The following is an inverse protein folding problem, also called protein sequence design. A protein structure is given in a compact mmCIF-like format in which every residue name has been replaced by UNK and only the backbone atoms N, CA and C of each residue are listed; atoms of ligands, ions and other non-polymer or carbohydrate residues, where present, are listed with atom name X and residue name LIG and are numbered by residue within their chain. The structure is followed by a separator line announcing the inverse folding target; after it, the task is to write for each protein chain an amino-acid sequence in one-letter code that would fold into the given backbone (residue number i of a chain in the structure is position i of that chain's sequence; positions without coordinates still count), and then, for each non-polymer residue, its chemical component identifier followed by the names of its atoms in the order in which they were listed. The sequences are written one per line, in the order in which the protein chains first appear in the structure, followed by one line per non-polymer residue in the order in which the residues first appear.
data_IF_993661424859
#
_entry.id   IF_993661424859
#
_cell.length_a   1.000
_cell.length_b   1.000
_cell.length_c   1.000
_cell.angle_alpha   90.00
_cell.angle_beta   90.00
_cell.angle_gamma   90.00
#
_symmetry.space_group_name_H-M   'P 1'
#
loop_
_entity.id
_entity.type
_entity.pdbx_description
1 polymer ?
#
# COMPACT_ATOMS: atom_id res chain seq x y z
N UNK A 1 -53.29 67.36 2.60
CA UNK A 1 -51.93 67.53 3.66
C UNK A 1 -51.81 66.68 4.32
N UNK A 2 -51.08 65.75 4.20
CA UNK A 2 -49.96 64.42 4.97
C UNK A 2 -50.53 64.16 6.66
N UNK A 3 -51.10 63.01 6.85
CA UNK A 3 -50.31 61.98 6.58
C UNK A 3 -50.89 60.69 8.18
N UNK A 4 -50.91 59.43 7.97
CA UNK A 4 -50.97 58.53 8.62
C UNK A 4 -50.11 57.83 9.83
N UNK A 5 -50.68 57.84 10.36
CA UNK A 5 -49.87 56.76 11.97
C UNK A 5 -49.55 55.62 11.42
N UNK A 6 -48.25 55.62 11.36
CA UNK A 6 -47.46 53.95 11.99
C UNK A 6 -46.48 53.83 12.76
N UNK A 7 -46.95 52.29 13.43
CA UNK A 7 -46.89 51.96 14.72
C UNK A 7 -45.84 51.33 13.98
N UNK A 8 -44.98 50.83 15.52
CA UNK A 8 -43.59 50.47 15.25
C UNK A 8 -43.81 49.34 16.42
N UNK A 9 -43.76 47.99 15.28
CA UNK A 9 -43.49 46.90 15.75
C UNK A 9 -41.82 46.19 16.04
N UNK A 10 -41.74 45.83 16.83
CA UNK A 10 -40.46 45.29 17.55
C UNK A 10 -40.11 43.83 16.96
N UNK A 11 -39.66 43.56 15.80
CA UNK A 11 -39.19 42.37 15.84
C UNK A 11 -37.87 41.53 16.53
N UNK A 12 -37.67 40.28 16.96
CA UNK A 12 -36.40 40.17 17.80
C UNK A 12 -36.35 39.01 16.88
N UNK A 13 -34.84 39.06 16.29
CA UNK A 13 -33.98 37.72 15.58
C UNK A 13 -34.16 36.26 15.91
N UNK A 14 -34.60 35.74 15.62
CA UNK A 14 -34.39 34.45 15.82
C UNK A 14 -33.13 33.49 15.52
N UNK A 15 -32.45 33.49 16.71
CA UNK A 15 -31.09 33.04 16.38
C UNK A 15 -31.21 31.16 15.87
N UNK A 16 -31.12 30.88 14.55
CA UNK A 16 -30.93 29.74 14.45
C UNK A 16 -29.81 29.12 14.49
N UNK A 17 -29.53 27.94 16.12
CA UNK A 17 -28.56 27.65 15.97
C UNK A 17 -28.46 26.15 15.42
N UNK A 18 -27.07 26.14 14.67
CA UNK A 18 -26.90 25.35 13.37
C UNK A 18 -25.95 24.50 14.47
N UNK A 19 -26.06 23.05 15.04
CA UNK A 19 -25.67 22.16 15.45
C UNK A 19 -24.67 21.30 14.29
N UNK A 20 -23.60 21.41 14.28
CA UNK A 20 -22.70 20.56 12.97
C UNK A 20 -22.22 19.42 14.18
N UNK A 21 -22.53 18.77 13.96
CA UNK A 21 -22.32 17.45 14.50
C UNK A 21 -21.12 16.82 13.75
N UNK A 22 -19.89 17.53 14.68
CA UNK A 22 -18.55 16.96 14.67
C UNK A 22 -18.60 15.77 14.59
N UNK A 23 -18.64 14.78 14.39
CA UNK A 23 -18.30 13.48 13.61
C UNK A 23 -16.59 13.46 14.14
N UNK A 24 -16.13 13.02 15.50
CA UNK A 24 -15.04 12.78 15.77
C UNK A 24 -14.68 11.44 15.62
N UNK A 25 -14.18 11.24 14.16
CA UNK A 25 -13.67 10.66 13.79
C UNK A 25 -12.60 10.36 14.38
N UNK A 26 -12.57 9.24 15.07
CA UNK A 26 -11.34 8.67 15.68
C UNK A 26 -9.80 8.52 15.23
N UNK A 27 -8.73 9.42 15.40
CA UNK A 27 -7.61 9.45 14.86
C UNK A 27 -7.45 7.93 14.06
N UNK A 28 -7.31 7.75 12.94
CA UNK A 28 -6.61 6.05 12.52
C UNK A 28 -5.68 5.75 13.43
N UNK A 29 -4.85 4.95 13.56
CA UNK A 29 -3.29 5.14 14.35
C UNK A 29 -2.29 5.34 13.68
N UNK A 30 -2.19 6.13 13.66
CA UNK A 30 -1.39 7.41 13.09
C UNK A 30 0.05 6.96 12.14
N UNK A 31 0.46 5.98 12.89
CA UNK A 31 1.71 5.41 12.88
C UNK A 31 1.65 3.49 12.26
N UNK A 32 0.39 3.17 11.76
CA UNK A 32 -0.23 1.77 11.09
C UNK A 32 0.70 1.39 10.02
N UNK A 33 1.86 1.42 9.34
CA UNK A 33 2.14 0.60 8.28
C UNK A 33 1.73 -0.77 8.06
N UNK A 34 1.07 -1.19 6.97
CA UNK A 34 0.31 -2.55 6.44
C UNK A 34 1.68 -3.09 5.96
N UNK A 35 2.05 -4.16 5.96
CA UNK A 35 2.87 -5.46 5.61
C UNK A 35 2.23 -6.72 6.04
N UNK A 36 2.34 -7.10 4.92
CA UNK A 36 0.99 -8.21 4.90
C UNK A 36 1.70 -9.55 3.71
N UNK A 37 1.60 -10.09 4.30
CA UNK A 37 2.27 -11.78 3.53
C UNK A 37 1.03 -12.34 3.22
N UNK A 38 1.04 -12.54 1.64
CA UNK A 38 -0.22 -13.16 0.92
C UNK A 38 -0.20 -15.19 1.31
N UNK A 39 -0.97 -15.87 2.25
CA UNK A 39 -1.30 -16.78 2.27
C UNK A 39 -2.48 -17.38 3.10
N UNK A 40 -3.17 -18.61 3.43
CA UNK A 40 -3.93 -18.64 4.45
C UNK A 40 -3.05 -19.12 5.26
N UNK A 41 -3.07 -18.66 6.67
CA UNK A 41 -1.84 -18.69 7.68
C UNK A 41 -2.29 -19.56 8.54
N UNK A 42 -1.93 -20.75 9.25
CA UNK A 42 -2.08 -21.72 10.57
C UNK A 42 -2.82 -20.65 11.51
N UNK A 43 -3.63 -21.50 12.30
CA UNK A 43 -3.55 -20.94 14.05
C UNK A 43 -2.92 -21.79 14.71
N UNK A 44 -1.75 -20.74 14.56
CA UNK A 44 -0.59 -21.55 15.04
C UNK A 44 -0.25 -20.36 15.86
N UNK A 45 0.31 -19.72 16.99
CA UNK A 45 0.64 -18.60 18.03
C UNK A 45 2.33 -18.83 17.50
N UNK A 46 2.80 -19.63 17.29
CA UNK A 46 4.54 -19.77 17.13
C UNK A 46 4.37 -19.55 15.58
N UNK A 47 3.89 -19.74 14.43
CA UNK A 47 3.84 -19.12 13.24
C UNK A 47 3.42 -17.76 13.21
N UNK A 48 2.12 -17.29 13.99
CA UNK A 48 2.28 -15.54 13.64
C UNK A 48 2.82 -15.32 15.07
N UNK A 49 3.71 -15.32 15.39
CA UNK A 49 4.85 -14.94 16.57
C UNK A 49 5.99 -15.01 15.47
N UNK A 50 6.26 -15.82 14.51
CA UNK A 50 7.18 -15.49 13.29
C UNK A 50 6.84 -15.17 12.15
N UNK A 51 6.09 -14.57 12.21
CA UNK A 51 5.03 -13.56 10.90
C UNK A 51 5.94 -12.26 11.39
N UNK A 52 5.03 -11.91 12.61
CA UNK A 52 5.75 -10.65 13.22
C UNK A 52 6.85 -10.30 13.85
N UNK A 53 7.88 -10.68 14.04
CA UNK A 53 9.48 -11.17 14.05
C UNK A 53 10.23 -10.77 12.98
N UNK A 54 9.24 -11.48 11.43
CA UNK A 54 9.55 -10.87 10.06
C UNK A 54 9.46 -9.63 9.83
N UNK A 55 8.73 -8.51 11.06
CA UNK A 55 8.57 -7.04 10.24
C UNK A 55 7.06 -7.32 9.77
N UNK A 56 6.18 -8.53 9.40
CA UNK A 56 4.90 -8.36 9.53
C UNK A 56 3.75 -7.32 9.92
N UNK A 57 2.89 -7.00 9.77
CA UNK A 57 1.75 -6.16 11.03
C UNK A 57 0.83 -6.77 10.06
N UNK A 58 0.45 -7.55 9.07
CA UNK A 58 -0.74 -8.01 8.44
C UNK A 58 -0.95 -9.59 8.55
N UNK A 59 -1.64 -10.42 9.01
CA UNK A 59 -1.35 -11.43 8.29
C UNK A 59 -3.14 -11.90 7.87
N UNK A 60 -2.68 -12.16 6.47
CA UNK A 60 -3.73 -12.54 5.29
C UNK A 60 -3.27 -13.92 4.39
N UNK A 61 -4.24 -14.99 4.37
CA UNK A 61 -5.86 -14.57 4.78
C UNK A 61 -5.76 -15.38 6.36
N UNK A 62 -7.34 -15.22 7.04
CA UNK A 62 -7.00 -15.60 8.76
C UNK A 62 -8.69 -16.11 8.74
N UNK A 63 -8.90 -17.17 9.03
CA UNK A 63 -9.84 -17.57 10.00
C UNK A 63 -10.56 -17.11 11.06
N UNK A 64 -12.09 -16.95 10.96
CA UNK A 64 -12.15 -16.07 12.80
C UNK A 64 -11.64 -16.83 13.71
N UNK A 65 -11.68 -18.39 14.35
CA UNK A 65 -11.11 -19.11 15.02
C UNK A 65 -9.73 -18.05 15.14
N UNK A 66 -8.62 -17.87 14.67
CA UNK A 66 -7.18 -17.21 14.53
C UNK A 66 -7.62 -16.01 15.06
N UNK A 67 -8.02 -15.28 15.15
CA UNK A 67 -7.74 -13.83 15.59
C UNK A 67 -7.55 -13.81 16.63
N UNK A 68 -7.35 -14.07 17.50
CA UNK A 68 -7.23 -14.11 19.01
C UNK A 68 -5.35 -14.38 19.30
N UNK A 69 -5.22 -15.68 18.52
CA UNK A 69 -3.94 -15.59 18.19
C UNK A 69 -3.07 -14.25 17.53
N UNK A 70 -3.80 -14.10 16.50
CA UNK A 70 -2.88 -12.60 15.64
C UNK A 70 -3.05 -11.68 16.12
N UNK A 71 -4.02 -10.75 17.00
CA UNK A 71 -3.59 -10.12 18.16
C UNK A 71 -2.29 -10.76 18.82
N UNK A 72 -2.54 -11.52 20.18
CA UNK A 72 -1.52 -12.04 20.62
C UNK A 72 -0.31 -11.62 20.11
N UNK A 73 0.07 -12.35 19.05
CA UNK A 73 0.78 -12.21 17.83
C UNK A 73 1.56 -10.31 17.48
N UNK A 74 0.75 -9.69 18.06
CA UNK A 74 0.82 -7.93 17.58
C UNK A 74 0.62 -7.85 15.65
N UNK A 75 -0.20 -8.71 15.40
CA UNK A 75 -0.73 -8.70 13.70
C UNK A 75 -2.42 -8.08 13.95
N UNK A 76 -2.63 -7.24 12.79
CA UNK A 76 -4.05 -7.45 12.45
C UNK A 76 -4.04 -8.23 11.37
N UNK A 77 -5.55 -8.34 10.90
CA UNK A 77 -5.89 -9.88 10.00
C UNK A 77 -6.60 -9.36 8.94
N UNK A 78 -6.70 -9.92 7.71
CA UNK A 78 -7.68 -10.17 6.93
C UNK A 78 -8.18 -11.34 6.64
N UNK A 79 -9.17 -11.25 7.43
CA UNK A 79 -10.14 -12.35 8.00
C UNK A 79 -11.08 -12.71 6.27
N UNK A 80 -10.51 -14.09 5.86
CA UNK A 80 -11.21 -15.27 5.01
C UNK A 80 -11.91 -16.23 5.43
N UNK A 81 -12.93 -16.57 4.95
CA UNK A 81 -14.45 -16.83 5.44
C UNK A 81 -15.38 -17.09 4.26
N UNK A 82 -15.91 -18.82 4.08
CA UNK A 82 -16.75 -18.44 2.95
C UNK A 82 -17.91 -17.83 2.89
N UNK A 83 -18.42 -17.36 4.45
CA UNK A 83 -19.46 -15.97 4.49
C UNK A 83 -19.10 -14.89 3.40
N UNK A 84 -18.25 -14.59 3.56
CA UNK A 84 -17.37 -13.42 2.56
C UNK A 84 -17.05 -13.55 1.26
N UNK A 85 -15.79 -14.72 0.77
CA UNK A 85 -15.58 -15.10 -0.33
C UNK A 85 -16.16 -15.80 -1.21
N UNK A 86 -17.57 -17.11 -0.95
CA UNK A 86 -17.82 -18.00 -0.91
C UNK A 86 -19.19 -17.99 -2.10
N UNK A 87 -19.06 -16.78 -2.81
CA UNK A 87 -20.05 -16.34 -3.73
C UNK A 87 -19.71 -16.55 -5.24
N UNK A 88 -20.92 -16.86 -6.07
CA UNK A 88 -20.82 -16.80 -7.92
C UNK A 88 -20.68 -15.02 -8.02
N UNK A 89 -19.33 -14.19 -8.04
CA UNK A 89 -19.46 -13.03 -8.19
C UNK A 89 -19.67 -12.55 -9.86
N UNK A 90 -20.34 -13.84 -10.49
CA UNK A 90 -21.27 -13.31 -11.65
C UNK A 90 -22.49 -13.21 -11.37
N UNK A 91 -22.71 -13.52 -10.20
CA UNK A 91 -24.57 -13.69 -10.06
C UNK A 91 -24.71 -13.97 -8.50
N UNK A 92 -24.65 -12.83 -7.85
CA UNK A 92 -24.37 -12.48 -6.24
C UNK A 92 -25.58 -12.89 -5.83
N UNK A 93 -26.28 -13.36 -5.32
CA UNK A 93 -27.67 -13.22 -4.24
C UNK A 93 -27.33 -12.39 -3.51
N UNK A 94 -27.60 -11.40 -3.29
CA UNK A 94 -27.69 -9.99 -2.12
C UNK A 94 -28.69 -10.71 -0.55
N UNK A 95 -29.33 -11.32 -0.76
CA UNK A 95 -29.90 -12.15 0.58
C UNK A 95 -29.16 -12.87 1.19
N UNK A 96 -28.69 -13.74 0.45
CA UNK A 96 -27.20 -14.84 1.04
C UNK A 96 -26.58 -13.83 1.57
N UNK A 97 -25.82 -13.02 0.60
CA UNK A 97 -24.98 -12.00 1.10
C UNK A 97 -25.05 -11.69 2.13
N UNK A 98 -26.03 -10.61 2.40
CA UNK A 98 -26.15 -10.32 3.53
C UNK A 98 -26.60 -10.48 4.63
N UNK A 99 -27.42 -11.93 4.91
CA UNK A 99 -27.48 -13.20 5.83
C UNK A 99 -25.78 -13.20 6.32
N UNK A 100 -24.86 -13.58 4.75
CA UNK A 100 -23.57 -14.32 5.71
C UNK A 100 -22.88 -13.40 6.00
N UNK A 101 -22.75 -12.42 5.34
CA UNK A 101 -21.98 -11.12 6.23
C UNK A 101 -22.11 -10.52 7.12
N UNK A 102 -23.52 -10.43 7.75
CA UNK A 102 -24.42 -10.00 8.82
C UNK A 102 -23.81 -10.58 9.67
N UNK A 103 -23.71 -12.58 9.50
CA UNK A 103 -23.69 -13.29 11.07
C UNK A 103 -21.87 -13.42 10.54
N UNK A 104 -20.92 -13.19 9.74
CA UNK A 104 -19.74 -13.05 10.26
C UNK A 104 -19.02 -11.78 11.10
N UNK A 105 -19.62 -10.64 10.67
CA UNK A 105 -19.48 -9.18 11.08
C UNK A 105 -20.11 -9.22 12.27
N UNK A 106 -20.85 -9.95 12.31
CA UNK A 106 -21.34 -10.44 14.10
C UNK A 106 -20.13 -10.76 15.39
N UNK A 107 -20.03 -12.25 14.24
CA UNK A 107 -18.61 -12.49 15.35
C UNK A 107 -17.60 -12.05 15.31
N UNK A 108 -17.13 -11.35 14.39
CA UNK A 108 -15.59 -11.02 14.98
C UNK A 108 -15.34 -9.80 14.15
N UNK A 109 -16.70 -8.94 14.20
CA UNK A 109 -15.89 -7.51 13.85
C UNK A 109 -15.57 -6.47 14.61
N UNK A 110 -16.27 -6.77 15.65
CA UNK A 110 -15.65 -6.04 17.26
C UNK A 110 -14.32 -6.62 17.62
N UNK A 111 -13.28 -7.42 16.93
CA UNK A 111 -12.21 -8.09 17.05
C UNK A 111 -11.42 -7.00 16.86
N UNK A 112 -10.35 -6.82 17.58
CA UNK A 112 -9.08 -5.55 17.52
C UNK A 112 -8.31 -5.71 16.22
N UNK A 113 -7.81 -7.46 16.15
CA UNK A 113 -7.07 -7.67 14.81
C UNK A 113 -7.90 -7.52 13.30
N UNK A 114 -8.82 -7.46 13.59
CA UNK A 114 -9.46 -7.29 12.32
C UNK A 114 -9.06 -6.23 11.53
N UNK A 115 -8.47 -6.10 10.28
CA UNK A 115 -7.86 -5.46 9.59
C UNK A 115 -8.93 -4.84 7.97
N UNK A 116 -9.83 -6.14 7.86
CA UNK A 116 -10.37 -6.16 6.34
C UNK A 116 -11.02 -7.61 6.39
N UNK A 117 -11.71 -7.80 5.17
CA UNK A 117 -12.30 -9.42 4.94
C UNK A 117 -11.97 -8.95 3.58
N UNK A 118 -11.08 -10.49 3.14
CA UNK A 118 -11.24 -11.00 1.81
C UNK A 118 -12.31 -11.28 0.77
N UNK A 119 -12.85 -10.72 0.07
CA UNK A 119 -13.70 -10.66 -1.11
C UNK A 119 -13.37 -11.40 -2.33
N UNK A 120 -12.09 -11.32 -3.15
CA UNK A 120 -11.53 -12.02 -4.51
C UNK A 120 -10.49 -11.71 -4.24
N UNK A 121 -9.47 -12.45 -4.97
CA UNK A 121 -8.23 -12.05 -5.64
C UNK A 121 -8.77 -11.68 -7.41
N UNK A 122 -7.90 -10.80 -8.24
CA UNK A 122 -7.54 -11.04 -9.38
C UNK A 122 -8.99 -10.92 -10.32
N UNK A 123 -10.09 -9.88 -9.88
CA UNK A 123 -11.68 -10.04 -10.37
C UNK A 123 -11.65 -9.58 -12.30
N UNK A 124 -11.92 -9.95 -13.04
CA UNK A 124 -12.12 -9.28 -13.88
C UNK A 124 -13.53 -8.35 -14.20
N UNK A 125 -13.18 -7.37 -14.67
CA UNK A 125 -14.38 -6.19 -14.81
C UNK A 125 -15.74 -6.83 -14.59
N UNK A 126 -16.19 -7.36 -15.50
CA UNK A 126 -17.61 -8.16 -15.02
C UNK A 126 -17.81 -8.62 -13.40
N UNK A 127 -17.34 -8.78 -12.66
CA UNK A 127 -17.13 -9.32 -11.30
C UNK A 127 -17.18 -7.95 -10.31
N UNK A 128 -17.28 -6.90 -10.80
CA UNK A 128 -17.46 -5.76 -9.76
C UNK A 128 -18.52 -5.12 -9.64
N UNK A 129 -19.92 -5.38 -10.40
CA UNK A 129 -21.33 -4.95 -9.34
C UNK A 129 -21.67 -5.78 -8.20
N UNK A 130 -21.12 -7.24 -8.54
CA UNK A 130 -21.20 -8.33 -7.54
C UNK A 130 -20.17 -8.13 -6.25
N UNK A 131 -18.91 -7.70 -6.71
CA UNK A 131 -18.19 -6.98 -5.48
C UNK A 131 -18.44 -6.07 -4.52
N UNK A 132 -18.79 -4.70 -5.62
CA UNK A 132 -19.55 -3.69 -4.86
C UNK A 132 -20.49 -3.92 -4.07
N UNK A 133 -21.59 -4.93 -4.15
CA UNK A 133 -22.96 -5.32 -3.76
C UNK A 133 -22.61 -5.63 -1.89
N UNK A 134 -21.80 -6.80 -2.11
CA UNK A 134 -21.18 -7.24 -0.98
C UNK A 134 -20.03 -6.18 -0.38
N UNK A 135 -19.58 -5.08 -0.87
CA UNK A 135 -18.26 -3.84 0.04
C UNK A 135 -20.04 -3.59 0.48
N UNK A 136 -20.63 -2.84 -0.32
CA UNK A 136 -21.56 -2.14 0.54
C UNK A 136 -22.22 -2.50 1.49
N UNK A 137 -22.42 -3.86 1.42
CA UNK A 137 -23.26 -4.58 3.36
C UNK A 137 -22.01 -3.95 3.86
N UNK A 138 -20.89 -4.41 3.95
CA UNK A 138 -19.51 -4.95 4.62
C UNK A 138 -19.68 -3.40 5.17
N UNK A 139 -19.38 -2.30 4.23
CA UNK A 139 -19.22 -0.80 4.84
C UNK A 139 -19.93 -0.27 6.03
N UNK A 140 -21.23 -0.58 5.91
CA UNK A 140 -21.90 -0.07 7.15
C UNK A 140 -21.94 -0.89 8.04
N UNK A 141 -22.10 -2.09 8.10
CA UNK A 141 -21.91 -3.25 8.91
C UNK A 141 -20.31 -3.02 10.07
N UNK A 142 -19.32 -3.11 9.73
CA UNK A 142 -17.82 -2.83 10.07
C UNK A 142 -17.12 -1.75 9.24
N UNK A 143 -17.92 -0.28 10.34
CA UNK A 143 -16.42 0.25 9.54
C UNK A 143 -15.58 0.31 9.97
N UNK A 144 -15.05 1.55 8.77
CA UNK A 144 -13.38 1.09 8.63
C UNK A 144 -12.66 -0.11 8.46
N UNK A 145 -13.26 -0.87 8.74
CA UNK A 145 -12.81 -2.21 8.04
C UNK A 145 -12.77 -2.18 6.46
N UNK A 146 -12.06 -2.81 5.39
CA UNK A 146 -10.95 -3.16 4.14
C UNK A 146 -12.49 -4.50 3.37
N UNK A 147 -12.89 -3.85 2.39
CA UNK A 147 -13.61 -5.07 1.94
C UNK A 147 -12.26 -5.14 1.01
N UNK A 148 -11.76 -6.18 1.49
CA UNK A 148 -10.10 -6.60 0.78
C UNK A 148 -10.34 -7.29 -0.79
N UNK A 149 -9.90 -6.71 -2.12
CA UNK A 149 -10.24 -7.11 -3.34
C UNK A 149 -8.61 -7.02 -3.75
N UNK A 150 -8.17 -7.23 -4.48
CA UNK A 150 -6.44 -7.54 -5.28
C UNK A 150 -6.68 -7.68 -6.19
N UNK A 151 -6.24 -6.65 -7.47
CA UNK A 151 -6.43 -6.40 -9.01
C UNK A 151 -5.37 -6.63 -9.30
N UNK A 152 -5.57 -7.31 -10.74
CA UNK A 152 -4.70 -7.68 -11.46
C UNK A 152 -3.37 -6.87 -11.43
N UNK A 153 -2.34 -6.98 -12.47
CA UNK A 153 -1.21 -5.72 -13.02
C UNK A 153 -1.62 -5.62 -14.64
N UNK A 154 -1.04 -4.73 -15.32
CA UNK A 154 -1.01 -4.93 -16.32
C UNK A 154 -0.54 -5.23 -17.69
N UNK A 155 -0.14 -6.59 -16.98
CA UNK A 155 0.83 -7.58 -17.94
C UNK A 155 -0.56 -9.00 -17.67
N UNK A 156 -1.87 -8.84 -16.91
CA UNK A 156 -3.00 -9.39 -17.56
C UNK A 156 -3.65 -9.10 -18.88
N UNK A 157 -4.07 -9.98 -19.71
CA UNK A 157 -4.33 -9.72 -20.96
C UNK A 157 -5.72 -9.35 -21.10
N UNK A 158 -6.72 -8.14 -22.11
CA UNK A 158 -7.92 -7.77 -21.82
C UNK A 158 -8.89 -8.92 -21.92
N UNK A 159 -8.65 -10.25 -21.82
CA UNK A 159 -9.82 -10.91 -21.33
C UNK A 159 -10.35 -11.49 -19.89
N UNK A 160 -8.81 -11.12 -19.26
CA UNK A 160 -8.91 -11.54 -17.92
C UNK A 160 -9.21 -10.00 -17.34
N UNK A 161 -8.92 -8.49 -17.82
CA UNK A 161 -9.25 -7.94 -16.98
C UNK A 161 -10.76 -7.21 -17.59
N UNK A 162 -10.97 -7.78 -18.87
CA UNK A 162 -12.66 -7.23 -18.82
C UNK A 162 -12.82 -6.17 -19.31
N UNK A 163 -11.53 -5.46 -19.94
CA UNK A 163 -11.34 -4.49 -20.34
C UNK A 163 -10.65 -4.10 -22.00
N UNK A 164 -10.63 -2.65 -22.50
CA UNK A 164 -9.70 -3.10 -23.55
C UNK A 164 -8.01 -2.78 -23.16
N UNK A 165 -7.91 -2.07 -22.37
CA UNK A 165 -6.75 -1.22 -21.26
C UNK A 165 -6.70 -1.84 -19.92
N UNK A 166 -5.54 -1.94 -19.49
CA UNK A 166 -5.55 -1.44 -17.98
C UNK A 166 -6.07 0.22 -17.32
N UNK A 167 -5.74 1.07 -17.75
CA UNK A 167 -6.12 2.58 -17.09
C UNK A 167 -7.61 2.08 -17.51
N UNK A 168 -9.23 1.84 -18.18
CA UNK A 168 -10.61 1.75 -18.38
C UNK A 168 -10.80 0.33 -17.05
N UNK A 169 -9.63 -0.80 -16.62
CA UNK A 169 -9.97 -1.48 -15.64
C UNK A 169 -9.65 -1.01 -14.41
N UNK A 170 -8.86 -0.40 -14.23
CA UNK A 170 -8.98 0.79 -12.91
C UNK A 170 -9.51 1.87 -12.52
N UNK A 171 -10.57 2.37 -13.36
CA UNK A 171 -11.03 3.53 -13.67
C UNK A 171 -12.52 2.96 -13.69
N UNK A 172 -12.74 1.67 -13.99
CA UNK A 172 -14.29 0.87 -13.87
C UNK A 172 -14.05 0.41 -12.45
N UNK A 173 -12.89 -0.24 -12.20
CA UNK A 173 -12.35 -0.87 -10.56
C UNK A 173 -13.39 0.92 -9.33
N UNK A 174 -12.80 1.58 -9.88
CA UNK A 174 -12.94 2.62 -8.52
C UNK A 174 -14.10 2.98 -8.73
N UNK A 175 -14.72 3.46 -9.81
CA UNK A 175 -16.25 4.01 -10.09
C UNK A 175 -17.63 2.84 -9.90
N UNK A 176 -17.25 1.42 -9.65
CA UNK A 176 -18.29 0.69 -9.48
C UNK A 176 -17.88 0.19 -8.14
N UNK A 177 -17.05 -0.29 -7.27
CA UNK A 177 -16.21 -0.69 -6.15
C UNK A 177 -16.39 0.34 -5.06
N UNK A 178 -16.40 1.38 -5.49
CA UNK A 178 -15.85 2.49 -4.53
C UNK A 178 -14.85 2.41 -3.22
N UNK A 179 -13.42 1.70 -3.56
CA UNK A 179 -12.44 1.70 -2.64
C UNK A 179 -12.05 2.68 -1.86
N UNK A 180 -11.31 2.51 -0.87
CA UNK A 180 -10.65 3.36 0.04
C UNK A 180 -8.92 2.69 -0.19
N UNK A 181 -8.53 1.83 -0.93
CA UNK A 181 -7.60 1.13 -1.28
C UNK A 181 -7.58 0.52 -2.38
N UNK A 182 -6.73 0.46 -3.14
CA UNK A 182 -6.11 0.17 -4.43
C UNK A 182 -4.97 -1.65 -3.50
N UNK A 183 -5.46 -2.25 -4.04
CA UNK A 183 -4.07 -3.82 -4.05
C UNK A 183 -4.09 -4.09 -4.87
N UNK A 184 -3.21 -4.26 -5.28
CA UNK A 184 -2.85 -4.82 -6.82
C UNK A 184 -1.46 -5.70 -6.91
N UNK A 185 -1.01 -6.68 -7.55
CA UNK A 185 0.08 -7.32 -7.74
C UNK A 185 0.81 -7.11 -8.97
N UNK A 186 1.81 -6.89 -8.83
CA UNK A 186 2.95 -6.89 -10.42
C UNK A 186 4.34 -7.88 -9.39
N UNK A 187 4.66 -8.65 -10.17
CA UNK A 187 6.18 -9.62 -10.15
C UNK A 187 6.99 -9.23 -11.48
N UNK A 188 8.32 -8.33 -11.32
CA UNK A 188 9.34 -8.26 -12.08
C UNK A 188 10.21 -8.65 -12.32
N UNK A 189 10.75 -9.13 -11.00
CA UNK A 189 12.10 -9.87 -10.88
C UNK A 189 12.37 -11.20 -11.26
N UNK A 190 13.05 -11.12 -12.88
CA UNK A 190 13.09 -11.99 -13.78
C UNK A 190 14.03 -13.28 -13.84
N UNK A 191 14.47 -14.42 -13.56
CA UNK A 191 15.72 -15.48 -13.55
C UNK A 191 16.50 -14.99 -14.42
N UNK A 192 16.40 -14.32 -15.43
CA UNK A 192 17.44 -13.85 -16.37
C UNK A 192 18.08 -12.61 -15.99
N UNK A 193 18.04 -12.52 -14.85
CA UNK A 193 18.51 -11.18 -14.39
C UNK A 193 18.11 -9.50 -14.62
N UNK A 194 16.88 -9.94 -15.72
CA UNK A 194 16.32 -8.81 -16.24
C UNK A 194 14.84 -8.53 -15.15
N UNK A 195 14.75 -6.95 -14.90
CA UNK A 195 13.05 -5.93 -14.71
C UNK A 195 12.48 -6.65 -15.67
N UNK A 196 11.31 -7.11 -15.41
CA UNK A 196 9.59 -7.03 -16.15
C UNK A 196 10.03 -5.45 -16.91
N UNK A 197 9.33 -5.34 -18.36
CA UNK A 197 9.20 -4.03 -18.97
C UNK A 197 8.28 -3.35 -18.30
N UNK A 198 7.34 -4.06 -17.68
CA UNK A 198 5.75 -2.91 -17.48
C UNK A 198 6.01 -2.74 -15.84
N UNK A 199 6.68 -2.63 -15.02
CA UNK A 199 6.67 -2.58 -13.78
C UNK A 199 6.54 -1.13 -13.20
N UNK A 200 7.41 -0.18 -14.09
CA UNK A 200 7.72 0.82 -13.89
C UNK A 200 6.16 1.47 -14.24
N UNK A 201 5.78 1.20 -15.64
CA UNK A 201 4.22 1.86 -15.98
C UNK A 201 3.41 1.10 -15.64
N UNK A 202 3.85 0.29 -14.83
CA UNK A 202 2.23 -0.08 -13.79
C UNK A 202 2.30 0.28 -12.74
N UNK A 203 3.33 1.00 -11.78
CA UNK A 203 3.41 1.69 -10.79
C UNK A 203 2.36 2.82 -10.99
N UNK A 204 2.97 3.59 -12.38
CA UNK A 204 2.92 4.73 -12.40
C UNK A 204 1.21 4.91 -12.90
N UNK A 205 0.83 4.11 -13.16
CA UNK A 205 -1.03 3.67 -13.81
C UNK A 205 -1.98 3.66 -12.37
N UNK A 206 -1.11 2.75 -11.54
CA UNK A 206 -2.27 2.66 -10.12
C UNK A 206 -1.26 4.33 -9.36
N UNK A 207 -0.46 4.61 -9.27
CA UNK A 207 0.45 5.96 -8.56
C UNK A 207 -0.75 7.14 -9.04
N UNK A 208 -1.41 7.08 -10.58
CA UNK A 208 -1.56 8.17 -11.20
C UNK A 208 -3.26 8.28 -10.91
N UNK A 209 -3.91 6.84 -10.81
CA UNK A 209 -5.46 7.10 -10.62
C UNK A 209 -5.71 7.28 -8.90
N UNK A 210 -4.97 6.54 -8.10
CA UNK A 210 -5.15 7.21 -6.87
C UNK A 210 -4.89 8.25 -6.66
N UNK A 211 -3.81 9.30 -7.17
CA UNK A 211 -4.05 10.84 -6.89
C UNK A 211 -4.82 11.07 -7.45
N UNK A 212 -5.58 10.94 -8.53
CA UNK A 212 -6.66 11.59 -9.07
C UNK A 212 -8.15 11.30 -8.59
N UNK A 213 -8.61 10.04 -7.61
CA UNK A 213 -9.11 9.83 -6.62
C UNK A 213 -8.91 9.61 -5.53
N UNK A 214 -8.11 10.38 -4.95
CA UNK A 214 -7.64 10.58 -3.87
C UNK A 214 -7.37 9.34 -2.70
N UNK A 215 -6.88 8.13 -3.32
CA UNK A 215 -7.02 6.97 -2.60
C UNK A 215 -5.42 6.87 -2.42
N UNK A 216 -5.48 5.64 -1.57
CA UNK A 216 -3.94 4.94 -1.11
C UNK A 216 -3.79 4.03 -2.12
N UNK A 217 -2.66 2.98 -2.36
CA UNK A 217 -2.56 2.04 -2.67
C UNK A 217 -1.52 0.79 -2.44
N UNK A 218 -1.89 -0.47 -2.00
CA UNK A 218 -0.88 -1.23 -1.28
C UNK A 218 -0.58 -2.35 -3.02
N UNK A 219 1.01 -2.42 -2.74
CA UNK A 219 1.67 -3.53 -3.54
C UNK A 219 1.90 -4.82 -3.68
N UNK A 220 1.73 -5.47 -3.87
CA UNK A 220 1.98 -6.82 -3.78
C UNK A 220 2.84 -7.16 -4.70
N UNK A 221 4.50 -7.83 -3.78
CA UNK A 221 5.71 -7.92 -3.94
C UNK A 221 6.01 -9.02 -4.24
N UNK A 222 7.27 -9.61 -4.88
CA UNK A 222 7.79 -10.98 -5.35
C UNK A 222 8.21 -11.02 -3.46
N UNK A 223 8.41 -12.56 -2.93
CA UNK A 223 9.03 -12.72 -1.65
C UNK A 223 9.31 -14.31 -2.13
N UNK A 224 8.87 -14.96 -2.95
CA UNK A 224 8.88 -16.11 -3.80
C UNK A 224 9.50 -17.16 -4.86
N UNK A 225 10.52 -17.73 -5.54
CA UNK A 225 10.46 -18.04 -6.71
C UNK A 225 9.54 -18.89 -7.52
N UNK A 226 8.92 -18.90 -8.41
CA UNK A 226 8.38 -19.47 -9.05
C UNK A 226 7.98 -19.19 -10.46
N UNK A 227 7.64 -20.23 -11.32
CA UNK A 227 8.05 -20.00 -13.07
C UNK A 227 9.76 -19.54 -12.96
N UNK A 228 9.23 -18.69 -14.06
CA UNK A 228 10.33 -17.93 -14.06
C UNK A 228 11.01 -16.75 -13.46
N UNK A 229 10.41 -16.53 -12.47
CA UNK A 229 11.08 -15.27 -11.34
C UNK A 229 12.24 -16.00 -10.60
N UNK A 230 13.06 -14.54 -10.28
CA UNK A 230 14.16 -15.32 -9.25
C UNK A 230 14.42 -15.42 -8.16
N UNK A 231 14.97 -16.05 -7.42
CA UNK A 231 15.34 -16.02 -6.17
C UNK A 231 15.36 -14.91 -5.40
N UNK A 232 13.94 -13.91 -4.72
CA UNK A 232 14.53 -12.85 -4.23
C UNK A 232 15.72 -12.55 -3.84
N UNK A 233 16.65 -11.63 -3.45
CA UNK A 233 17.95 -11.21 -2.59
C UNK A 233 17.70 -10.23 -1.94
N UNK A 234 18.64 -9.74 -0.87
CA UNK A 234 18.46 -8.34 0.19
C UNK A 234 18.28 -7.20 -0.75
N UNK A 235 18.54 -7.15 -1.94
CA UNK A 235 18.74 -5.97 -2.80
C UNK A 235 17.00 -5.96 -3.50
N UNK A 236 16.53 -7.05 -3.31
CA UNK A 236 15.57 -7.48 -4.11
C UNK A 236 14.41 -6.70 -3.19
N UNK A 237 14.19 -6.97 -2.43
CA UNK A 237 13.36 -6.78 -1.02
C UNK A 237 13.44 -4.99 -0.80
N UNK A 238 14.81 -4.39 -0.76
CA UNK A 238 14.83 -3.28 -0.77
C UNK A 238 14.18 -2.19 -1.97
N UNK A 239 14.27 -3.01 -3.09
CA UNK A 239 14.07 -2.17 -4.11
C UNK A 239 12.63 -2.44 -4.56
N UNK A 240 11.93 -3.18 -4.17
CA UNK A 240 10.07 -3.46 -4.32
C UNK A 240 9.93 -2.48 -3.41
N UNK A 241 10.21 -2.59 -2.21
CA UNK A 241 9.48 -1.85 -0.78
C UNK A 241 10.02 -0.61 -0.97
N UNK A 242 11.45 -0.05 -1.28
CA UNK A 242 11.43 1.67 -1.49
C UNK A 242 10.74 2.09 -3.09
N UNK A 243 10.98 1.69 -3.93
CA UNK A 243 10.06 2.15 -5.17
C UNK A 243 8.59 1.99 -5.26
N UNK A 244 8.22 1.27 -4.28
CA UNK A 244 6.59 1.25 -3.64
C UNK A 244 6.78 2.76 -2.89
N UNK A 245 7.27 2.68 -1.97
CA UNK A 245 7.22 4.21 -1.36
C UNK A 245 7.64 5.80 -1.63
N UNK A 246 8.82 5.20 -3.09
CA UNK A 246 8.73 6.27 -3.94
C UNK A 246 7.50 6.86 -4.80
N UNK A 247 7.14 6.09 -5.22
CA UNK A 247 5.34 6.51 -5.99
C UNK A 247 4.18 6.63 -4.90
N UNK A 248 4.70 6.47 -3.63
CA UNK A 248 3.74 7.02 -2.61
C UNK A 248 2.54 6.16 -1.86
N UNK A 249 3.19 4.29 -2.63
CA UNK A 249 2.58 3.16 -1.63
C UNK A 249 1.98 3.09 -0.36
N UNK A 250 1.02 2.86 -0.08
CA UNK A 250 1.02 3.13 1.78
C UNK A 250 0.45 1.22 2.13
N UNK A 251 1.20 0.63 1.27
CA UNK A 251 1.02 -0.84 2.25
C UNK A 251 1.48 -1.96 1.20
N UNK A 252 2.44 -2.79 1.59
CA UNK A 252 3.26 -3.65 1.05
C UNK A 252 2.43 -5.22 1.40
N UNK A 253 2.53 -6.06 0.53
CA UNK A 253 2.36 -7.27 0.48
C UNK A 253 3.51 -8.44 -0.38
N UNK A 254 3.81 -9.45 0.67
CA UNK A 254 4.36 -10.28 -0.26
C UNK A 254 3.67 -11.85 -0.57
N UNK A 255 4.15 -12.19 -1.77
CA UNK A 255 3.58 -12.98 -2.56
C UNK A 255 5.09 -14.09 -3.04
N UNK A 256 4.58 -14.66 -2.30
CA UNK A 256 4.09 -15.90 -0.37
C UNK A 256 4.85 -16.01 -0.06
N UNK A 257 4.74 -16.05 2.05
CA UNK A 257 5.54 -16.23 2.45
C UNK A 257 5.34 -17.22 2.98
N UNK A 258 4.67 -18.49 3.10
CA UNK A 258 4.52 -20.05 3.00
C UNK A 258 5.38 -20.60 1.67
N UNK A 259 6.37 -21.51 1.34
CA UNK A 259 6.34 -22.42 0.26
C UNK A 259 4.95 -22.97 -0.07
N UNK A 260 4.67 -22.44 -1.52
CA UNK A 260 3.76 -23.61 -2.45
C UNK A 260 4.01 -25.10 -2.25
N UNK A 261 3.12 -26.05 -2.03
CA UNK A 261 3.59 -27.47 -2.23
C UNK A 261 3.46 -27.96 -3.87
N UNK A 262 3.49 -27.17 -4.87
CA UNK A 262 3.36 -27.77 -6.11
C UNK A 262 4.49 -26.48 -6.53
N UNK A 263 4.44 -27.14 -8.54
CA UNK A 263 5.09 -26.46 -9.12
C UNK A 263 6.79 -26.02 -8.79
N UNK A 264 7.53 -25.08 -9.11
CA UNK A 264 8.99 -24.67 -8.89
C UNK A 264 8.81 -23.59 -8.25
N UNK A 265 8.23 -23.72 -7.26
CA UNK A 265 8.47 -22.81 -5.95
C UNK A 265 9.50 -22.88 -5.27
N UNK A 266 10.33 -22.08 -5.08
CA UNK A 266 11.81 -22.14 -4.19
C UNK A 266 12.44 -20.73 -3.59
N UNK A 267 12.86 -21.19 -2.42
CA UNK A 267 13.79 -19.65 -1.62
C UNK A 267 12.27 -18.99 -0.76
N UNK A 268 11.06 -19.32 -0.25
CA UNK A 268 9.89 -18.87 0.25
C UNK A 268 10.67 -18.46 1.79
N UNK A 269 9.90 -17.85 1.94
CA UNK A 269 10.69 -17.16 3.91
C UNK A 269 10.66 -18.14 4.46
N UNK A 270 9.02 -19.21 4.48
CA UNK A 270 9.19 -20.47 5.30
C UNK A 270 8.95 -21.53 4.36
N UNK A 271 10.47 -22.14 3.85
CA UNK A 271 9.91 -23.69 3.11
C UNK A 271 9.07 -24.85 3.37
N UNK A 272 9.15 -25.46 2.68
CA UNK A 272 7.75 -26.41 2.38
C UNK A 272 7.93 -27.40 3.87
N UNK A 273 8.96 -27.72 4.56
CA UNK A 273 9.45 -28.46 5.89
C UNK A 273 9.22 -27.35 6.74
N UNK A 274 8.84 -25.89 6.59
CA UNK A 274 8.52 -25.22 8.07
C UNK A 274 9.72 -24.59 8.32
N UNK A 275 11.01 -24.26 7.82
CA UNK A 275 12.11 -23.57 7.81
C UNK A 275 12.13 -22.69 7.86
N UNK A 276 13.36 -21.44 7.95
CA UNK A 276 13.18 -20.32 7.70
C UNK A 276 14.45 -20.40 6.81
N UNK A 277 14.24 -19.94 5.44
CA UNK A 277 15.50 -20.04 4.17
C UNK A 277 15.90 -18.39 4.35
N UNK A 278 16.79 -18.18 4.00
CA UNK A 278 17.75 -16.62 4.05
C UNK A 278 16.73 -15.73 3.49
N UNK A 279 15.94 -15.78 2.51
CA UNK A 279 14.64 -15.04 2.63
C UNK A 279 14.15 -14.27 3.32
N UNK A 280 13.85 -15.47 4.53
CA UNK A 280 13.45 -14.75 5.80
C UNK A 280 13.85 -13.70 6.12
N UNK A 281 15.40 -13.78 6.17
CA UNK A 281 16.35 -11.90 6.87
C UNK A 281 16.09 -11.56 5.85
N UNK A 282 15.82 -11.63 4.83
CA UNK A 282 15.70 -10.32 3.63
C UNK A 282 14.51 -9.39 3.94
N UNK A 283 13.50 -10.67 3.77
CA UNK A 283 11.89 -9.91 4.40
C UNK A 283 12.65 -9.48 5.30
N UNK A 284 12.65 -9.31 6.54
CA UNK A 284 12.89 -9.17 8.11
C UNK A 284 13.85 -7.83 7.98
N UNK A 285 14.79 -7.76 7.49
CA UNK A 285 15.77 -7.02 7.52
C UNK A 285 15.22 -5.25 6.37
N UNK A 286 14.60 -5.95 5.02
CA UNK A 286 13.62 -4.32 4.89
C UNK A 286 12.78 -4.48 5.81
N UNK A 287 11.75 -4.98 5.93
CA UNK A 287 10.21 -4.62 6.62
C UNK A 287 10.78 -3.81 7.99
N UNK A 288 11.23 -4.32 8.82
CA UNK A 288 11.91 -3.83 10.00
C UNK A 288 13.03 -2.16 9.81
N UNK A 289 13.77 -2.06 8.57
CA UNK A 289 13.69 -0.39 7.72
C UNK A 289 12.27 0.00 7.57
N UNK A 290 11.39 0.11 7.07
CA UNK A 290 10.33 0.63 6.73
C UNK A 290 9.54 0.88 7.72
N UNK A 291 9.03 0.09 8.48
CA UNK A 291 9.06 0.46 10.02
C UNK A 291 9.01 1.57 10.55
N UNK A 292 10.89 1.16 10.70
CA UNK A 292 11.30 2.21 11.27
C UNK A 292 11.11 4.35 10.74
N UNK A 293 10.79 3.72 9.22
CA UNK A 293 11.06 5.40 8.69
C UNK A 293 8.91 5.63 8.61
N UNK A 294 8.60 4.10 8.59
CA UNK A 294 6.86 4.89 8.57
C UNK A 294 6.15 5.69 9.36
N UNK A 295 6.59 5.85 11.04
CA UNK A 295 6.15 7.19 11.36
C UNK A 295 6.18 8.68 10.71
N UNK A 296 7.24 9.25 10.16
CA UNK A 296 7.89 9.83 9.16
C UNK A 296 6.70 10.02 7.74
N UNK A 297 6.97 8.72 7.28
CA UNK A 297 6.49 8.54 5.80
C UNK A 297 4.71 8.51 5.87
N UNK A 298 4.29 8.12 7.13
CA UNK A 298 2.58 8.43 7.09
C UNK A 298 2.12 9.79 7.16
N UNK A 299 3.05 10.61 7.54
CA UNK A 299 2.34 12.24 7.25
C UNK A 299 2.56 13.15 6.23
N UNK A 300 3.01 11.70 5.24
CA UNK A 300 3.81 12.52 3.91
C UNK A 300 2.43 12.56 2.89
N UNK A 301 2.36 13.21 2.11
CA UNK A 301 0.94 13.34 0.68
C UNK A 301 2.46 13.38 -0.31
N UNK A 302 2.05 12.37 -1.62
CA UNK A 302 2.91 11.83 -2.51
C UNK A 302 2.45 13.19 -3.64
N UNK A 303 3.65 14.34 -3.91
CA UNK A 303 3.34 15.14 -5.03
C UNK A 303 3.74 14.45 -6.19
N UNK A 304 4.85 13.89 -6.71
CA UNK A 304 5.34 13.13 -7.64
C UNK A 304 6.33 11.83 -7.91
N UNK A 305 6.65 11.54 -8.69
CA UNK A 305 7.36 10.54 -8.48
C UNK A 305 8.28 10.65 -10.46
N UNK A 306 9.46 10.78 -10.27
CA UNK A 306 10.36 10.63 -11.36
C UNK A 306 11.73 9.77 -11.44
N UNK A 307 11.63 9.58 -13.35
CA UNK A 307 13.68 9.21 -12.71
C UNK A 307 14.29 9.83 -13.57
N UNK A 308 15.96 9.18 -12.56
CA UNK A 308 17.03 10.16 -13.24
C UNK A 308 17.58 8.85 -14.25
N UNK A 309 18.40 9.62 -14.79
CA UNK A 309 19.39 9.18 -16.08
C UNK A 309 17.91 7.96 -16.98
N UNK A 310 17.90 6.73 -16.97
CA UNK A 310 17.48 6.06 -18.00
C UNK A 310 15.62 5.93 -17.50
N UNK A 311 15.00 6.62 -18.18
CA UNK A 311 13.57 6.80 -18.25
C UNK A 311 12.15 5.84 -18.75
N UNK A 312 11.91 5.07 -17.93
CA UNK A 312 11.44 3.81 -18.34
C UNK A 312 10.12 4.51 -19.05
N UNK A 313 9.63 3.53 -19.93
CA UNK A 313 8.57 3.96 -20.96
C UNK A 313 7.15 4.17 -20.11
N UNK A 314 6.39 4.96 -20.02
CA UNK A 314 5.13 5.43 -19.71
C UNK A 314 5.89 6.48 -18.35
N UNK A 315 6.53 6.56 -17.79
CA UNK A 315 7.24 7.68 -16.69
C UNK A 315 8.22 8.67 -17.42
N UNK A 316 8.25 9.83 -16.04
CA UNK A 316 8.85 10.96 -16.65
C UNK A 316 9.83 10.97 -15.93
N UNK A 317 10.70 12.10 -16.70
CA UNK A 317 12.15 12.99 -16.07
C UNK A 317 12.04 13.53 -14.86
N UNK A 318 13.00 14.16 -14.48
CA UNK A 318 12.85 15.63 -13.59
C UNK A 318 12.27 16.94 -14.31
N UNK A 319 11.11 17.36 -13.68
CA UNK A 319 10.34 18.89 -14.40
C UNK A 319 11.06 20.18 -13.32
N UNK A 320 10.90 21.12 -13.59
CA UNK A 320 11.31 22.55 -12.66
C UNK A 320 10.16 22.68 -11.83
N UNK A 321 9.30 21.96 -11.72
CA UNK A 321 8.62 21.79 -10.27
C UNK A 321 8.96 20.77 -9.45
N UNK A 322 9.91 19.69 -9.13
CA UNK A 322 10.23 18.81 -8.65
C UNK A 322 11.48 19.16 -8.16
N UNK A 323 11.46 18.76 -6.94
CA UNK A 323 12.96 19.61 -5.54
C UNK A 323 14.13 18.85 -6.07
N UNK A 324 14.43 17.75 -6.88
CA UNK A 324 15.49 17.63 -7.14
C UNK A 324 15.86 17.58 -8.76
N UNK A 325 16.92 18.66 -9.14
CA UNK A 325 17.22 18.55 -10.71
C UNK A 325 17.64 17.16 -11.23
N UNK A 326 18.86 16.52 -10.36
CA UNK A 326 19.75 15.32 -10.72
C UNK A 326 19.94 14.76 -9.48
N UNK A 327 20.80 13.24 -9.75
CA UNK A 327 21.64 12.59 -8.93
C UNK A 327 22.24 12.13 -9.62
N UNK A 328 23.76 12.43 -8.63
CA UNK A 328 25.22 11.97 -9.83
C UNK A 328 24.99 10.45 -9.98
N UNK A 329 25.58 9.98 -11.10
CA UNK A 329 25.59 8.37 -11.47
C UNK A 329 24.77 7.72 -12.16
N UNK A 330 23.77 8.24 -12.21
CA UNK A 330 22.31 7.91 -13.35
C UNK A 330 21.81 6.76 -12.41
N UNK A 331 20.75 6.91 -12.62
CA UNK A 331 19.82 5.53 -12.63
C UNK A 331 19.10 5.41 -11.40
N UNK A 332 18.52 6.45 -10.85
CA UNK A 332 17.56 7.19 -9.48
C UNK A 332 16.48 6.96 -10.01
N UNK A 333 15.32 6.20 -9.06
CA UNK A 333 13.87 7.27 -8.45
C UNK A 333 14.09 8.22 -7.88
N UNK A 334 12.86 8.82 -7.66
CA UNK A 334 12.65 10.13 -6.77
C UNK A 334 11.20 10.10 -6.81
N UNK A 335 10.73 9.97 -5.56
CA UNK A 335 9.06 10.31 -5.26
C UNK A 335 9.34 11.85 -4.19
N UNK A 336 8.57 12.80 -4.92
CA UNK A 336 8.79 14.12 -4.24
C UNK A 336 7.23 14.42 -3.29
N UNK A 337 7.56 14.79 -1.84
CA UNK A 337 6.41 14.80 -0.90
C UNK A 337 6.63 15.91 0.07
N UNK A 338 5.35 16.22 0.45
CA UNK A 338 5.07 17.01 1.41
C UNK A 338 4.03 16.62 2.90
N UNK A 339 4.72 17.26 3.33
CA UNK A 339 4.63 16.35 4.98
C UNK A 339 3.59 17.53 5.45
N UNK A 340 2.35 17.04 6.61
CA UNK A 340 1.29 17.93 6.66
C UNK A 340 1.75 19.16 7.81
N UNK A 341 2.92 19.33 7.56
CA UNK A 341 3.41 20.87 8.48
C UNK A 341 3.37 21.88 6.95
N UNK A 342 3.87 21.33 6.26
CA UNK A 342 3.95 22.09 4.80
C UNK A 342 5.46 22.03 4.53
N UNK A 343 6.59 21.37 5.12
CA UNK A 343 8.17 20.63 5.07
C UNK A 343 7.89 20.20 3.74
N UNK A 344 8.77 19.85 3.16
CA UNK A 344 9.76 19.46 1.81
C UNK A 344 10.26 17.68 2.22
N UNK A 345 9.92 16.83 1.89
CA UNK A 345 10.58 15.55 1.55
C UNK A 345 10.78 14.36 0.29
N UNK A 346 12.02 13.94 -0.10
CA UNK A 346 11.77 13.23 -0.87
C UNK A 346 12.30 11.35 -0.69
N UNK A 347 11.99 10.71 -1.00
CA UNK A 347 12.49 9.23 -1.17
C UNK A 347 13.47 9.50 -2.12
N UNK A 348 14.76 8.73 -2.60
CA UNK A 348 15.56 8.67 -3.69
C UNK A 348 16.02 7.09 -3.44
N UNK A 349 15.58 6.30 -4.55
CA UNK A 349 16.04 5.45 -4.71
C UNK A 349 17.08 4.60 -5.55
N UNK A 350 18.02 4.07 -5.36
CA UNK A 350 18.87 3.47 -5.97
C UNK A 350 18.37 2.31 -6.78
N UNK A 351 18.15 2.09 -8.39
CA UNK A 351 17.55 1.66 -8.88
C UNK A 351 18.39 0.28 -9.39
N UNK A 352 20.25 0.21 -9.08
CA UNK A 352 21.07 -0.90 -9.20
C UNK A 352 20.44 -1.80 -8.31
N UNK A 353 20.72 -3.29 -9.05
CA UNK A 353 20.40 -4.23 -7.96
C UNK A 353 21.49 -5.06 -7.78
N UNK A 354 23.02 -4.84 -8.16
CA UNK A 354 24.04 -4.78 -8.27
C UNK A 354 25.02 -4.45 -7.08
N UNK A 355 24.79 -2.85 -7.24
CA UNK A 355 26.40 -1.72 -7.59
C UNK A 355 25.54 -1.17 -6.15
N UNK A 356 26.49 -0.39 -5.00
CA UNK A 356 26.41 0.70 -4.12
C UNK A 356 25.84 1.81 -4.97
N UNK A 357 25.53 2.84 -4.82
CA UNK A 357 25.42 4.34 -5.36
C UNK A 357 26.08 5.42 -3.91
N UNK A 358 26.66 6.32 -3.96
CA UNK A 358 25.87 7.26 -3.50
C UNK A 358 25.18 8.58 -4.13
N UNK A 359 23.63 8.66 -3.30
CA UNK A 359 22.57 9.42 -3.45
C UNK A 359 23.26 11.04 -3.41
N UNK A 360 24.08 11.74 -4.33
CA UNK A 360 24.14 13.24 -4.12
C UNK A 360 23.56 14.02 -5.21
N UNK A 361 22.02 14.62 -4.67
CA UNK A 361 20.85 15.17 -5.23
C UNK A 361 21.66 16.52 -5.55
N UNK A 362 21.30 17.15 -6.60
CA UNK A 362 21.22 18.82 -7.39
C UNK A 362 19.96 19.02 -7.17
N UNK A 363 19.80 20.01 -5.73
CA UNK A 363 18.38 20.68 -5.79
C UNK A 363 17.83 21.54 -6.34
N UNK A 364 16.80 22.17 -6.85
CA UNK A 364 16.49 23.06 -7.67
C UNK A 364 16.42 24.39 -7.06
N UNK A 365 15.92 24.31 -5.93
CA UNK A 365 16.38 25.61 -4.59
C UNK A 365 17.26 24.83 -3.60
N UNK A 366 18.76 25.78 -3.44
CA UNK A 366 19.25 25.35 -2.60
C UNK A 366 18.73 25.00 -1.13
N UNK A 367 18.86 23.82 -0.37
CA UNK A 367 18.45 23.65 1.08
C UNK A 367 19.35 23.74 1.99
N UNK A 368 18.87 24.51 3.05
CA UNK A 368 19.68 25.11 4.37
C UNK A 368 20.06 24.12 5.21
N UNK A 369 19.54 22.79 4.91
CA UNK A 369 19.70 21.51 5.68
C UNK A 369 18.94 20.35 5.02
N UNK A 370 19.54 19.44 4.59
CA UNK A 370 19.51 18.02 4.20
C UNK A 370 19.56 17.11 5.31
N UNK A 371 18.36 16.49 6.26
CA UNK A 371 18.29 15.39 7.23
C UNK A 371 17.52 13.94 6.28
N UNK A 372 18.38 12.92 6.69
CA UNK A 372 17.55 11.40 6.49
C UNK A 372 16.88 10.85 7.79
N UNK A 373 15.51 10.63 7.53
CA UNK A 373 15.10 9.59 8.37
C UNK A 373 16.11 8.12 8.53
N UNK A 374 16.61 8.05 9.43
CA UNK A 374 17.59 6.48 9.79
C UNK A 374 16.23 5.27 9.96
N UNK A 375 16.30 4.56 8.80
CA UNK A 375 15.81 3.14 9.07
C UNK A 375 16.07 2.57 10.17
N UNK A 376 16.75 3.02 11.16
CA UNK A 376 16.82 1.70 12.17
C UNK A 376 16.51 2.48 13.12
N UNK A 377 16.97 3.85 13.52
CA UNK A 377 16.24 4.73 15.03
C UNK A 377 14.97 5.78 14.41
N UNK A 378 14.62 5.98 13.40
CA UNK A 378 13.57 6.62 13.03
C UNK A 378 13.72 8.54 13.49
N UNK A 379 14.69 8.47 13.77
CA UNK A 379 15.63 10.26 13.91
C UNK A 379 16.06 10.72 13.09
N UNK A 380 16.02 11.87 12.42
CA UNK A 380 16.40 12.68 11.66
C UNK A 380 17.78 13.19 11.72
N UNK A 381 19.10 12.29 10.87
CA UNK A 381 19.74 12.73 11.02
C UNK A 381 21.06 13.34 9.74
N UNK A 382 22.01 13.93 9.86
CA UNK A 382 22.26 14.94 8.24
C UNK A 382 22.80 14.01 7.43
N UNK A 383 22.64 14.38 6.38
CA UNK A 383 22.58 13.28 5.46
C UNK A 383 23.38 14.09 4.35
N UNK A 384 24.79 13.42 4.91
CA UNK A 384 26.17 14.17 4.47
C UNK A 384 27.36 13.00 4.63
N UNK A 385 28.41 13.01 3.76
CA UNK A 385 29.39 12.23 4.10
C UNK A 385 29.18 10.55 3.63
N UNK A 386 29.20 9.87 4.39
CA UNK A 386 28.63 8.31 4.01
C UNK A 386 27.15 8.06 4.16
N UNK A 387 26.94 8.51 5.32
CA UNK A 387 25.04 8.64 5.10
C UNK A 387 24.48 9.10 3.65
N UNK A 388 25.20 9.57 2.69
CA UNK A 388 24.53 9.59 0.89
C UNK A 388 24.91 8.14 0.49
N UNK A 389 25.32 7.35 0.92
CA UNK A 389 25.90 5.56 0.44
C UNK A 389 23.60 5.05 0.34
N UNK A 390 23.71 4.66 -1.01
CA UNK A 390 22.67 3.59 -0.71
C UNK A 390 23.05 2.24 -1.42
N UNK A 391 23.22 0.98 -0.74
CA UNK A 391 23.44 -0.38 -1.24
C UNK A 391 22.27 -1.02 -2.30
N UNK A 392 22.93 -1.52 -2.71
CA UNK A 392 21.13 -2.15 -4.17
C UNK A 392 20.32 -2.02 -3.64
N UNK A 393 19.47 -1.53 -4.31
CA UNK A 393 17.69 -1.67 -4.50
C UNK A 393 17.25 -0.26 -3.10
N UNK A 394 18.33 -0.06 -2.60
CA UNK A 394 18.20 1.30 -1.19
C UNK A 394 17.59 2.01 -1.43
N UNK A 395 16.81 2.76 -1.18
CA UNK A 395 16.28 3.99 -0.93
C UNK A 395 16.54 4.58 0.45
N UNK A 396 16.51 5.65 0.35
CA UNK A 396 16.57 6.95 1.74
C UNK A 396 15.36 7.75 1.82
N UNK A 397 14.42 8.08 2.86
CA UNK A 397 13.62 8.94 3.12
C UNK A 397 14.32 10.86 3.71
N UNK A 398 14.66 11.41 2.55
CA UNK A 398 15.05 12.82 3.58
C UNK A 398 14.06 13.96 3.25
N UNK A 399 14.59 14.43 4.30
CA UNK A 399 14.04 15.97 4.83
C UNK A 399 14.84 17.21 4.12
N UNK A 400 14.18 18.24 3.50
CA UNK A 400 14.39 19.15 2.80
C UNK A 400 13.92 20.42 3.75
N UNK A 401 15.05 21.21 4.03
CA UNK A 401 14.85 22.55 4.66
C UNK A 401 15.33 23.83 3.79
N UNK A 402 14.10 24.35 3.37
CA UNK A 402 14.20 25.15 2.44
C UNK A 402 14.82 26.39 2.67
#
# INVERSE_FOLDING_TARGET
MFGVFMSHSRVLPTLVIYFSALFWIAAADTNFFPIMAWNSVPNDPAVLKKMHEAGLTVAGFVAPGALDACQAAGLKAIVSDTRCAGYDWQTLDENKARTNLSSLVSEVGRHPAVYGYYLRDEPSAGMFPALSKAADILRPLSPGKWPYINLFPDYAENWQLGTTNYSEYLERFIATCHPSIISYDNYALMDDGSLRQNYWSNLEAVRAACKQHQLEFWNIVLSVAHYNYREPTAADFRFQAYTTLAYGGRGLSYFTYFAVPYANYRMAPIDQFGNETATWKFMQNANLQILKIAPAYLQLTSDDAYHIGAIPAGNHGPSTNNLIASVSGDNFLVGDFTHRDGSRYAVIVNKDLAHSRPASPQFRKPPRRVQFVSPYSGELLPFEGDYTWLAPGQGVLIKIEQ
#
